data_IF_756739602715
#
_entry.id   IF_756739602715
#
_cell.length_a   1.000
_cell.length_b   1.000
_cell.length_c   1.000
_cell.angle_alpha   90.00
_cell.angle_beta   90.00
_cell.angle_gamma   90.00
#
_symmetry.space_group_name_H-M   'P 1'
#
loop_
_entity.id
_entity.type
_entity.pdbx_description
1 polymer ?
#
# COMPACT_ATOMS: atom_id res chain seq x y z
N UNK A 1 12.51 -16.73 -3.59
CA UNK A 1 11.82 -16.31 -2.59
C UNK A 1 11.17 -15.00 -2.77
N UNK A 2 9.55 -14.64 -2.86
CA UNK A 2 9.25 -13.52 -2.92
C UNK A 2 9.40 -12.74 -1.30
N UNK A 3 9.48 -11.72 -1.20
CA UNK A 3 9.83 -11.05 -0.15
C UNK A 3 8.03 -11.12 0.87
N UNK A 4 7.42 -11.34 -0.20
CA UNK A 4 5.64 -11.83 0.65
C UNK A 4 5.50 -13.03 0.79
N UNK A 5 6.54 -14.03 0.25
CA UNK A 5 6.07 -15.37 0.84
C UNK A 5 7.18 -15.45 2.05
N UNK A 6 8.12 -14.73 2.29
CA UNK A 6 8.90 -15.02 3.44
C UNK A 6 8.12 -14.31 4.74
N UNK A 7 7.52 -13.18 4.33
CA UNK A 7 6.69 -12.53 5.28
C UNK A 7 5.62 -13.29 5.62
N UNK A 8 4.82 -13.93 4.70
CA UNK A 8 3.93 -14.65 4.85
C UNK A 8 3.96 -15.95 6.09
N UNK A 9 4.76 -16.61 5.17
CA UNK A 9 5.91 -17.86 6.53
C UNK A 9 5.97 -17.37 7.80
N UNK A 10 6.48 -16.50 8.23
CA UNK A 10 6.71 -15.68 9.76
C UNK A 10 5.63 -15.21 10.37
N UNK A 11 4.91 -14.28 9.47
CA UNK A 11 3.13 -13.76 10.48
C UNK A 11 2.32 -14.09 9.81
N UNK A 12 2.07 -14.60 9.03
CA UNK A 12 0.58 -15.36 7.82
C UNK A 12 -0.60 -15.76 9.23
N UNK A 13 0.49 -16.60 10.18
CA UNK A 13 -0.30 -17.21 11.37
C UNK A 13 -1.30 -15.83 12.44
N UNK A 14 -0.73 -14.99 12.73
CA UNK A 14 -0.89 -14.04 13.02
C UNK A 14 -1.84 -12.92 12.47
N UNK A 15 -1.56 -12.80 11.26
CA UNK A 15 -2.85 -11.98 10.36
C UNK A 15 -3.67 -12.54 10.23
N UNK A 16 -3.73 -14.14 10.01
CA UNK A 16 -5.26 -14.86 9.80
C UNK A 16 -6.29 -14.79 10.92
N UNK A 17 -5.82 -14.35 12.31
CA UNK A 17 -6.47 -13.92 13.52
C UNK A 17 -7.31 -12.29 13.20
N UNK A 18 -5.97 -11.67 12.67
CA UNK A 18 -6.31 -9.93 13.03
C UNK A 18 -7.24 -9.77 11.27
N UNK A 19 -7.22 -10.74 10.32
CA UNK A 19 -7.83 -10.46 9.11
C UNK A 19 -9.29 -9.94 9.14
N UNK A 20 -10.03 -10.41 10.01
CA UNK A 20 -11.80 -9.67 10.09
C UNK A 20 -11.51 -7.85 10.32
N UNK A 21 -10.00 -7.81 11.05
CA UNK A 21 -10.72 -6.21 11.61
C UNK A 21 -10.04 -5.15 10.39
N UNK A 22 -9.61 -5.88 9.07
CA UNK A 22 -8.82 -5.50 8.04
C UNK A 22 -9.76 -5.51 6.94
N UNK A 23 -10.78 -5.58 6.68
CA UNK A 23 -11.88 -5.88 6.04
C UNK A 23 -11.83 -5.22 4.81
N UNK A 24 -11.91 -4.01 5.37
CA UNK A 24 -11.90 -1.97 4.36
C UNK A 24 -10.45 -2.26 3.43
N UNK A 25 -9.80 -2.35 4.10
CA UNK A 25 -8.32 -2.37 2.90
C UNK A 25 -8.19 -3.80 2.36
N UNK A 26 -9.24 -4.55 1.95
CA UNK A 26 -9.63 -5.81 1.11
C UNK A 26 -9.68 -4.71 -0.21
N UNK A 27 -10.65 -4.08 -0.32
CA UNK A 27 -11.57 -3.17 -1.04
C UNK A 27 -10.48 -2.45 -2.40
N UNK A 28 -10.10 -1.66 -1.15
CA UNK A 28 -8.96 -0.59 -1.52
C UNK A 28 -7.49 -0.83 -2.02
N UNK A 29 -7.46 -2.50 -1.88
CA UNK A 29 -6.11 -3.43 -2.30
C UNK A 29 -6.58 -3.34 -3.78
N UNK A 30 -8.00 -3.79 -4.06
CA UNK A 30 -8.38 -4.37 -5.31
C UNK A 30 -8.40 -2.81 -5.79
N UNK A 31 -9.46 -2.03 -5.10
CA UNK A 31 -9.51 -0.68 -6.19
C UNK A 31 -7.91 -0.12 -6.22
N UNK A 32 -7.11 -0.24 -5.91
CA UNK A 32 -5.57 0.21 -6.36
C UNK A 32 -4.77 -0.35 -6.89
N UNK A 33 -5.33 -1.68 -7.84
CA UNK A 33 -4.80 -2.69 -8.40
C UNK A 33 -3.28 -3.27 -7.77
N UNK A 34 -3.33 -3.06 -6.87
CA UNK A 34 -1.94 -3.86 -5.91
C UNK A 34 -2.67 -5.12 -5.81
N UNK A 35 -1.77 -6.22 -6.32
CA UNK A 35 -1.47 -7.60 -6.57
C UNK A 35 -0.97 -8.60 -5.81
N UNK A 36 -1.69 -8.11 -4.30
CA UNK A 36 -1.12 -8.73 -3.43
C UNK A 36 -2.91 -8.66 -2.52
N UNK A 37 -2.67 -10.39 -2.13
CA UNK A 37 -3.67 -10.63 -1.09
C UNK A 37 -3.70 -9.98 0.37
N UNK A 38 -4.98 -9.62 0.48
CA UNK A 38 -4.53 -9.29 2.16
C UNK A 38 -4.13 -9.41 3.56
N UNK A 39 -4.14 -11.04 3.31
CA UNK A 39 -2.98 -11.66 3.95
C UNK A 39 -1.99 -11.47 3.56
N UNK A 40 -0.87 -11.36 2.47
CA UNK A 40 0.21 -10.73 2.14
C UNK A 40 0.56 -9.67 2.71
N UNK A 41 -0.26 -8.73 2.16
CA UNK A 41 0.10 -7.34 2.38
C UNK A 41 -0.07 -6.85 3.76
N UNK A 42 -0.79 -7.11 4.97
CA UNK A 42 -0.69 -7.42 6.31
C UNK A 42 0.42 -8.16 6.79
N UNK A 43 0.71 -9.07 6.33
CA UNK A 43 1.93 -9.67 6.51
C UNK A 43 3.16 -8.94 6.35
N UNK A 44 3.58 -8.25 4.74
CA UNK A 44 4.36 -7.41 4.61
C UNK A 44 4.70 -6.61 5.32
N UNK A 45 3.62 -5.69 6.02
CA UNK A 45 3.33 -4.64 6.99
C UNK A 45 3.84 -5.02 8.00
N UNK A 46 3.66 -6.21 8.65
CA UNK A 46 4.19 -6.38 10.13
C UNK A 46 5.42 -6.86 10.32
N UNK A 47 5.86 -7.24 8.91
CA UNK A 47 7.49 -7.65 9.00
C UNK A 47 8.28 -6.33 8.83
N UNK A 48 7.97 -5.84 7.98
CA UNK A 48 8.78 -4.54 7.81
C UNK A 48 8.41 -3.22 9.01
N UNK A 49 7.56 -3.58 9.89
CA UNK A 49 7.24 -2.68 11.07
C UNK A 49 8.26 -3.12 11.91
N UNK A 50 8.09 -4.37 11.93
CA UNK A 50 9.10 -5.58 13.11
C UNK A 50 10.62 -5.10 12.67
N UNK A 51 11.12 -5.48 11.73
CA UNK A 51 12.28 -5.10 10.74
C UNK A 51 12.85 -3.61 11.45
N UNK A 52 11.86 -2.73 10.84
CA UNK A 52 11.86 -1.06 11.03
C UNK A 52 12.31 -1.23 12.48
N UNK A 53 11.51 -1.72 13.59
CA UNK A 53 11.55 -1.27 14.62
C UNK A 53 12.97 -1.56 15.65
N UNK A 54 12.95 -2.96 15.60
CA UNK A 54 14.74 -3.66 15.60
C UNK A 54 15.96 -2.98 15.47
N UNK A 55 15.83 -2.25 13.71
CA UNK A 55 17.12 -1.15 13.29
C UNK A 55 16.98 -0.10 13.54
N UNK A 56 16.11 0.78 13.92
CA UNK A 56 16.08 1.87 14.75
C UNK A 56 16.27 1.95 16.19
N UNK A 57 15.55 0.90 16.90
CA UNK A 57 16.05 0.85 17.91
C UNK A 57 17.26 0.51 18.33
N UNK A 58 18.47 -0.25 17.91
CA UNK A 58 19.70 -0.43 17.74
C UNK A 58 20.80 0.49 17.45
N UNK A 59 20.12 1.10 16.34
CA UNK A 59 20.65 2.54 15.98
C UNK A 59 21.08 3.33 17.05
N UNK A 60 19.58 3.63 17.39
CA UNK A 60 19.03 5.04 18.34
C UNK A 60 19.81 4.92 19.82
N UNK A 61 19.75 3.54 20.18
CA UNK A 61 20.26 3.02 21.45
C UNK A 61 21.70 3.49 21.44
N UNK A 62 22.54 2.87 20.40
CA UNK A 62 24.11 3.13 19.98
C UNK A 62 24.46 4.77 20.26
N UNK A 63 23.37 5.47 19.32
CA UNK A 63 23.74 6.88 18.97
C UNK A 63 23.21 7.87 20.42
N UNK A 64 22.32 7.20 21.05
CA UNK A 64 21.68 7.91 22.47
C UNK A 64 22.86 7.27 23.62
N UNK A 65 23.37 6.19 23.51
CA UNK A 65 24.16 5.50 24.63
C UNK A 65 25.76 6.05 24.52
N UNK A 66 25.57 7.20 23.20
CA UNK A 66 27.43 8.05 23.76
C UNK A 66 26.98 9.42 24.02
N UNK A 67 25.85 9.84 24.26
CA UNK A 67 25.35 11.09 24.29
C UNK A 67 24.81 11.54 25.82
N UNK A 68 24.23 10.22 26.81
CA UNK A 68 23.30 10.28 27.70
C UNK A 68 23.77 8.71 28.52
N UNK A 69 23.62 9.18 29.78
CA UNK A 69 23.61 7.73 30.89
C UNK A 69 22.79 6.43 30.01
N UNK A 70 23.39 4.92 29.94
CA UNK A 70 22.89 4.09 29.22
C UNK A 70 21.71 3.71 29.53
N UNK A 71 21.10 3.96 30.41
CA UNK A 71 19.65 3.55 31.14
C UNK A 71 18.65 4.17 30.36
N UNK A 72 19.36 6.08 30.23
CA UNK A 72 18.03 6.69 29.69
C UNK A 72 18.10 6.69 28.35
N UNK A 73 19.62 6.42 27.75
CA UNK A 73 19.71 6.20 26.08
C UNK A 73 18.60 4.90 25.79
N UNK A 74 18.63 3.49 26.49
CA UNK A 74 18.01 2.55 26.19
C UNK A 74 16.05 3.07 26.13
N UNK A 75 15.88 3.63 27.41
CA UNK A 75 14.47 4.38 27.39
C UNK A 75 14.08 5.68 26.06
N UNK A 76 14.69 6.26 26.10
CA UNK A 76 14.52 7.37 24.94
C UNK A 76 14.65 6.76 23.51
N UNK A 77 15.34 5.62 23.39
CA UNK A 77 15.45 5.27 21.90
C UNK A 77 14.41 3.80 21.88
N UNK A 78 13.98 3.32 22.64
CA UNK A 78 12.88 2.66 22.75
C UNK A 78 11.36 3.53 22.57
N UNK A 79 11.34 4.38 23.33
CA UNK A 79 10.12 5.31 22.94
C UNK A 79 9.90 5.51 21.89
N UNK A 80 11.24 6.51 20.92
CA UNK A 80 11.27 6.78 19.76
C UNK A 80 10.95 6.33 18.56
N UNK A 81 11.95 4.57 18.62
CA UNK A 81 11.79 3.79 17.61
C UNK A 81 9.87 3.55 17.95
N UNK A 82 9.50 2.94 18.98
CA UNK A 82 7.63 2.71 18.88
C UNK A 82 6.90 4.03 18.53
N UNK A 83 7.11 4.67 18.66
CA UNK A 83 6.65 5.98 17.31
C UNK A 83 7.02 6.26 16.31
N UNK A 84 8.11 5.52 15.89
CA UNK A 84 8.42 5.77 14.35
C UNK A 84 7.58 4.52 13.88
N UNK A 85 7.87 3.42 14.23
CA UNK A 85 7.65 2.66 13.86
C UNK A 85 6.15 2.23 13.91
N UNK A 86 5.03 2.58 14.74
CA UNK A 86 3.85 2.80 14.92
C UNK A 86 3.16 3.80 13.92
N UNK A 87 3.78 5.12 13.37
CA UNK A 87 3.70 6.18 12.31
C UNK A 87 3.77 5.16 10.85
N UNK A 88 5.10 4.34 10.71
CA UNK A 88 5.38 3.19 9.35
C UNK A 88 4.02 2.49 9.52
N UNK A 89 3.51 1.78 10.58
CA UNK A 89 2.15 1.20 10.23
C UNK A 89 1.15 1.87 10.08
N UNK A 90 0.77 3.05 10.59
CA UNK A 90 -0.69 3.77 10.19
C UNK A 90 -0.19 3.96 8.60
N UNK A 91 1.32 4.05 8.12
CA UNK A 91 1.69 4.80 6.88
C UNK A 91 0.97 3.73 5.42
N UNK A 92 1.59 2.15 6.12
CA UNK A 92 1.20 1.09 5.67
C UNK A 92 -0.69 0.87 5.66
N UNK A 93 -1.27 1.09 6.52
CA UNK A 93 -2.77 0.98 6.71
C UNK A 93 -3.34 2.32 5.84
N UNK A 94 -3.04 3.03 5.44
CA UNK A 94 -3.18 4.21 5.14
C UNK A 94 -3.21 4.51 3.21
N UNK A 95 -1.78 3.87 3.25
CA UNK A 95 -1.17 3.77 2.05
C UNK A 95 -2.38 3.01 0.42
N UNK A 96 -3.21 2.09 1.12
CA UNK A 96 -4.21 0.90 0.07
C UNK A 96 -5.37 2.28 -0.15
N UNK A 97 -5.67 2.85 0.41
CA UNK A 97 -6.58 3.67 0.46
C UNK A 97 -6.29 5.21 0.08
N UNK A 98 -5.37 5.44 -0.06
CA UNK A 98 -4.29 6.45 -0.98
C UNK A 98 -4.05 6.34 -1.99
N UNK A 99 -3.48 5.08 -2.21
CA UNK A 99 -3.82 4.26 -3.35
C UNK A 99 -5.02 4.61 -4.70
N UNK A 100 -5.97 4.09 -3.87
CA UNK A 100 -7.29 3.47 -4.69
C UNK A 100 -7.83 5.03 -4.90
N UNK A 101 -7.65 5.67 -3.85
CA UNK A 101 -8.61 7.24 -4.39
C UNK A 101 -7.71 7.89 -5.46
N UNK A 102 -6.36 7.84 -5.73
CA UNK A 102 -5.77 8.44 -6.43
C UNK A 102 -6.16 7.69 -8.07
N UNK A 103 -6.33 6.70 -8.08
CA UNK A 103 -6.16 6.10 -9.26
C UNK A 103 -7.38 6.63 -9.66
N UNK A 104 -8.82 6.25 -8.76
CA UNK A 104 -10.31 6.84 -9.03
C UNK A 104 -10.22 8.06 -9.75
N UNK A 105 -9.72 9.22 -8.78
CA UNK A 105 -9.42 10.56 -9.72
C UNK A 105 -8.98 10.97 -10.74
N UNK A 106 -7.62 9.69 -11.04
CA UNK A 106 -7.24 9.82 -12.97
C UNK A 106 -8.42 9.53 -13.43
N UNK A 107 -9.09 7.86 -13.26
CA UNK A 107 -10.42 7.96 -14.16
C UNK A 107 -11.23 9.02 -14.01
N UNK A 108 -11.75 9.16 -12.87
CA UNK A 108 -12.82 10.61 -12.95
C UNK A 108 -12.26 11.67 -14.06
N UNK A 109 -11.30 12.20 -14.09
CA UNK A 109 -10.46 13.04 -14.87
C UNK A 109 -10.70 12.78 -16.44
N UNK A 110 -10.31 11.71 -16.89
CA UNK A 110 -10.20 11.18 -18.29
C UNK A 110 -11.79 10.82 -18.50
N UNK A 111 -12.36 10.85 -18.07
CA UNK A 111 -14.16 10.20 -18.25
C UNK A 111 -14.28 10.97 -19.30
N UNK A 112 -14.58 12.17 -19.35
CA UNK A 112 -15.69 13.24 -19.51
C UNK A 112 -14.58 13.38 -21.29
N UNK A 113 -13.65 13.15 -21.42
CA UNK A 113 -12.74 12.92 -22.51
C UNK A 113 -13.05 11.35 -23.63
N UNK A 114 -12.85 10.46 -22.68
CA UNK A 114 -13.41 9.56 -23.09
C UNK A 114 -14.58 8.69 -23.79
N UNK A 115 -15.75 9.72 -22.92
CA UNK A 115 -17.13 9.93 -23.60
C UNK A 115 -17.39 10.37 -24.90
N UNK A 116 -16.57 11.39 -24.69
CA UNK A 116 -16.57 12.48 -25.81
C UNK A 116 -16.02 11.61 -27.53
N UNK A 117 -14.77 11.32 -26.99
CA UNK A 117 -14.16 10.28 -28.05
C UNK A 117 -14.96 8.98 -28.56
N UNK A 118 -15.75 8.35 -27.70
CA UNK A 118 -16.47 7.52 -28.14
C UNK A 118 -17.58 7.78 -28.64
N UNK A 119 -18.64 8.84 -28.47
CA UNK A 119 -19.48 9.25 -29.15
C UNK A 119 -19.50 9.73 -30.85
N UNK A 120 -17.90 10.46 -31.23
CA UNK A 120 -17.32 10.58 -31.76
C UNK A 120 -17.20 9.81 -32.78
N UNK A 121 -16.13 8.57 -32.59
CA UNK A 121 -16.05 7.26 -33.06
C UNK A 121 -17.64 6.24 -33.29
N UNK A 122 -18.57 6.31 -32.93
CA UNK A 122 -19.86 5.75 -32.72
C UNK A 122 -20.24 6.48 -33.60
N UNK A 123 -20.61 7.78 -34.00
CA UNK A 123 -21.15 8.38 -35.29
C UNK A 123 -20.28 7.81 -36.64
N UNK A 124 -19.47 7.68 -36.70
CA UNK A 124 -19.31 6.86 -37.84
C UNK A 124 -19.17 5.60 -38.38
N UNK A 125 -20.41 4.96 -37.60
CA UNK A 125 -20.99 3.45 -37.26
C UNK A 125 -19.77 2.71 -37.58
N UNK A 126 -19.03 2.58 -36.43
CA UNK A 126 -17.94 1.84 -35.86
C UNK A 126 -18.06 0.67 -34.52
N UNK A 127 -18.29 -0.60 -35.27
CA UNK A 127 -18.38 -1.35 -33.97
C UNK A 127 -18.39 -1.29 -32.16
N UNK A 128 -18.99 -1.13 -31.73
CA UNK A 128 -18.66 -0.80 -30.22
C UNK A 128 -17.61 -1.79 -29.48
N UNK A 129 -17.05 -3.03 -30.66
CA UNK A 129 -16.04 -3.49 -29.63
C UNK A 129 -14.62 -2.84 -30.16
N UNK A 130 -14.48 -2.70 -31.76
CA UNK A 130 -13.23 -1.21 -31.86
C UNK A 130 -13.27 -0.45 -31.14
N UNK A 131 -14.46 0.62 -30.76
CA UNK A 131 -14.65 1.64 -29.58
C UNK A 131 -13.68 1.12 -28.66
N UNK A 132 -14.56 0.21 -27.59
CA UNK A 132 -13.92 -0.15 -26.71
C UNK A 132 -12.11 -0.56 -26.29
N UNK A 133 -11.73 -1.31 -27.77
CA UNK A 133 -10.50 -2.02 -27.88
C UNK A 133 -9.50 -0.20 -28.21
N UNK A 134 -9.74 0.39 -28.96
CA UNK A 134 -8.89 1.46 -29.15
C UNK A 134 -9.03 2.74 -27.81
N UNK A 135 -10.14 2.32 -26.97
CA UNK A 135 -9.94 3.04 -25.82
C UNK A 135 -9.15 2.44 -24.92
N UNK A 136 -8.94 1.09 -24.85
CA UNK A 136 -8.27 0.38 -23.97
C UNK A 136 -6.91 0.10 -24.46
N UNK A 137 -5.98 0.74 -25.29
CA UNK A 137 -4.90 0.89 -26.16
C UNK A 137 -4.58 2.27 -25.70
N UNK A 138 -5.17 3.43 -25.01
CA UNK A 138 -4.76 4.06 -24.55
C UNK A 138 -4.37 4.17 -23.15
N UNK A 139 -2.92 4.30 -23.12
CA UNK A 139 -2.51 4.47 -21.09
C UNK A 139 -2.61 5.59 -20.80
N UNK A 140 -3.12 6.75 -20.96
CA UNK A 140 -3.71 7.66 -20.25
C UNK A 140 -4.75 7.49 -19.43
N UNK A 141 -6.08 6.12 -20.18
CA UNK A 141 -6.84 5.84 -19.32
C UNK A 141 -6.60 4.41 -18.16
N UNK A 142 -5.53 4.36 -17.64
CA UNK A 142 -5.35 3.85 -16.45
C UNK A 142 -5.05 2.30 -16.93
N UNK A 143 -4.09 1.67 -17.80
CA UNK A 143 -3.37 0.74 -17.72
C UNK A 143 -2.21 1.14 -17.06
#
# INVERSE_FOLDING_TARGET
MSYAEVSYRLFGGLVKYAKPYFLDIKEELRQANISYTLEEYLSIALLTTAVTFIMEAMMLSFIFGLLVSPIIAVILALTLSMTISGILFFLFYSYPTTASKSRGTKIKKILPFSVSYMATIAKSNVPPITIFKTLSEFKEYGA
#
